data_IF_251769676419
#
_entry.id   IF_251769676419
#
_cell.length_a   1.000
_cell.length_b   1.000
_cell.length_c   1.000
_cell.angle_alpha   90.00
_cell.angle_beta   90.00
_cell.angle_gamma   90.00
#
_symmetry.space_group_name_H-M   'P 1'
#
loop_
_entity.id
_entity.type
_entity.pdbx_description
1 polymer ?
#
# COMPACT_ATOMS: atom_id res chain seq x y z
N UNK A 1 -11.69 5.23 9.49
CA UNK A 1 -11.71 6.27 8.24
C UNK A 1 -10.91 5.73 7.20
N UNK A 2 -11.34 5.72 6.07
CA UNK A 2 -10.95 5.15 4.67
C UNK A 2 -9.49 5.83 4.44
N UNK A 3 -9.24 7.09 4.65
CA UNK A 3 -8.24 8.00 4.55
C UNK A 3 -7.70 8.61 5.44
N UNK A 4 -6.43 8.95 5.70
CA UNK A 4 -5.77 10.19 6.65
C UNK A 4 -4.63 10.66 6.19
N UNK A 5 -4.62 12.39 6.38
CA UNK A 5 -3.40 12.62 5.54
C UNK A 5 -2.05 12.26 6.01
N UNK A 6 -1.11 12.39 5.39
CA UNK A 6 0.20 12.41 6.45
C UNK A 6 0.71 13.34 7.63
N UNK A 7 0.07 14.73 7.31
CA UNK A 7 0.50 15.38 8.61
C UNK A 7 -0.11 14.98 9.84
N UNK A 8 -1.27 13.35 10.04
CA UNK A 8 -2.13 13.37 11.27
C UNK A 8 -1.62 11.90 11.10
N UNK A 9 -0.85 11.53 11.05
CA UNK A 9 0.07 10.13 10.88
C UNK A 9 1.73 10.10 11.61
N UNK A 10 1.96 9.61 12.32
CA UNK A 10 2.71 9.33 13.22
C UNK A 10 3.75 7.85 13.40
N UNK A 11 4.81 7.84 13.94
CA UNK A 11 5.56 6.31 14.13
C UNK A 11 5.05 5.62 14.82
N UNK A 12 3.59 6.16 15.30
CA UNK A 12 2.82 5.48 16.41
C UNK A 12 1.69 5.01 15.37
N UNK A 13 1.62 5.38 14.02
CA UNK A 13 0.44 4.58 13.64
C UNK A 13 0.61 3.56 12.54
N UNK A 14 1.84 2.49 13.03
CA UNK A 14 2.47 1.73 12.16
C UNK A 14 1.28 0.99 11.59
N UNK A 15 0.44 0.21 12.50
CA UNK A 15 -1.11 -0.83 12.19
C UNK A 15 -1.74 0.21 11.19
N UNK A 16 -1.93 1.81 11.37
CA UNK A 16 -3.18 2.66 10.25
C UNK A 16 -2.48 2.88 8.81
N UNK A 17 -0.89 3.44 8.87
CA UNK A 17 -0.34 3.75 7.61
C UNK A 17 0.38 3.07 7.47
N UNK A 18 0.71 1.56 7.94
CA UNK A 18 2.06 1.24 7.41
C UNK A 18 3.69 1.81 7.80
N UNK A 19 4.53 0.73 7.47
CA UNK A 19 6.26 1.58 8.08
C UNK A 19 6.29 2.83 7.22
N UNK A 20 6.16 2.68 6.08
CA UNK A 20 6.36 4.27 5.42
C UNK A 20 5.47 5.30 5.29
N UNK A 21 3.95 4.85 5.22
CA UNK A 21 3.18 5.35 5.82
C UNK A 21 3.79 6.36 7.11
N UNK A 22 3.79 5.84 8.00
CA UNK A 22 4.24 6.47 9.19
C UNK A 22 5.57 6.96 9.36
N UNK A 23 6.49 6.55 8.73
CA UNK A 23 7.93 7.44 8.64
C UNK A 23 7.57 8.52 7.82
N UNK A 24 7.10 8.64 6.70
CA UNK A 24 6.33 10.01 6.15
C UNK A 24 6.08 10.88 6.94
N UNK A 25 5.09 10.31 7.49
CA UNK A 25 4.46 11.69 8.80
C UNK A 25 5.50 12.10 9.92
N UNK A 26 6.24 11.17 10.15
CA UNK A 26 7.11 11.26 11.13
C UNK A 26 8.21 12.84 10.75
N UNK A 27 8.55 12.38 9.56
CA UNK A 27 9.81 12.96 8.53
C UNK A 27 8.63 14.75 8.74
N UNK A 28 7.46 15.28 8.01
CA UNK A 28 6.85 16.27 8.28
C UNK A 28 7.03 16.47 9.59
N UNK A 29 6.42 16.00 10.76
CA UNK A 29 6.46 16.50 12.15
C UNK A 29 7.80 16.86 12.39
N UNK A 30 9.10 16.16 11.74
CA UNK A 30 10.61 17.08 12.06
C UNK A 30 10.77 17.83 11.51
N UNK A 31 10.23 18.98 10.43
CA UNK A 31 10.14 19.47 9.61
C UNK A 31 10.91 19.07 8.06
N UNK A 32 10.98 18.38 7.80
CA UNK A 32 11.67 18.00 6.78
C UNK A 32 10.37 17.99 5.48
N UNK A 33 11.03 18.54 4.33
CA UNK A 33 10.25 19.10 3.37
C UNK A 33 9.78 17.84 2.61
N UNK A 34 8.81 17.06 2.87
CA UNK A 34 8.08 15.62 2.26
C UNK A 34 6.88 16.18 1.60
N UNK A 35 6.88 15.41 0.22
CA UNK A 35 5.66 16.17 -0.41
C UNK A 35 4.31 15.69 -0.12
N UNK A 36 3.22 16.40 -0.14
CA UNK A 36 2.12 16.71 0.44
C UNK A 36 1.49 15.41 -0.14
N UNK A 37 0.49 14.49 0.68
CA UNK A 37 0.09 13.40 0.52
C UNK A 37 -0.97 13.15 1.24
N UNK A 38 -1.43 11.55 1.18
CA UNK A 38 -2.39 11.02 2.42
C UNK A 38 -2.35 9.86 2.33
N UNK A 39 -2.82 8.96 2.97
CA UNK A 39 -2.59 7.17 3.29
C UNK A 39 -4.04 6.64 3.31
N UNK A 40 -4.21 5.95 2.41
CA UNK A 40 -5.35 4.68 2.44
C UNK A 40 -5.31 3.96 3.24
N UNK A 41 -5.81 3.64 4.36
CA UNK A 41 -5.68 3.15 5.75
C UNK A 41 -4.98 1.46 5.56
N UNK A 42 -4.78 0.36 6.48
CA UNK A 42 -4.66 -0.95 6.40
C UNK A 42 -6.10 -1.22 6.82
N UNK A 43 -7.00 -0.56 7.63
CA UNK A 43 -8.26 -1.20 7.79
C UNK A 43 -9.64 -1.18 6.58
N UNK A 44 -8.83 0.11 5.96
CA UNK A 44 -9.55 0.03 4.51
C UNK A 44 -9.72 -1.22 3.73
N UNK A 45 -8.16 -1.95 3.39
CA UNK A 45 -7.90 -3.04 2.71
C UNK A 45 -8.77 -4.16 3.32
N UNK A 46 -8.82 -4.44 4.58
CA UNK A 46 -9.62 -5.14 5.21
C UNK A 46 -11.26 -5.30 5.31
N UNK A 47 -11.70 -3.58 5.42
CA UNK A 47 -13.05 -3.56 4.74
C UNK A 47 -13.36 -4.13 3.38
N UNK A 48 -12.32 -3.63 2.93
CA UNK A 48 -12.62 -3.94 1.19
C UNK A 48 -12.97 -5.26 1.25
N UNK A 49 -11.95 -6.68 1.19
CA UNK A 49 -11.95 -7.48 1.04
C UNK A 49 -12.88 -8.52 1.54
N UNK A 50 -13.42 -8.22 3.05
CA UNK A 50 -14.63 -8.35 4.04
C UNK A 50 -16.05 -7.90 3.19
N UNK A 51 -16.35 -6.55 2.74
CA UNK A 51 -17.35 -6.63 1.99
C UNK A 51 -17.70 -7.06 0.65
N UNK A 52 -16.18 -7.13 -0.08
CA UNK A 52 -16.66 -7.86 -1.27
C UNK A 52 -16.86 -9.25 -1.08
N UNK A 53 -16.68 -9.89 -0.23
CA UNK A 53 -16.77 -11.33 0.05
C UNK A 53 -16.03 -12.03 -0.59
N UNK A 54 -14.76 -11.41 -0.20
CA UNK A 54 -13.48 -12.70 -1.16
C UNK A 54 -12.68 -12.89 -0.08
N UNK A 55 -12.67 -12.44 1.16
CA UNK A 55 -11.66 -12.71 2.31
C UNK A 55 -11.05 -14.19 2.33
N UNK A 56 -12.47 -15.06 2.90
CA UNK A 56 -11.87 -16.24 2.73
C UNK A 56 -11.39 -17.12 1.54
N UNK A 57 -11.53 -17.01 0.71
CA UNK A 57 -11.22 -17.38 -0.94
C UNK A 57 -9.91 -16.64 -0.96
N UNK A 58 -10.07 -15.51 -0.60
CA UNK A 58 -8.07 -15.09 -0.93
C UNK A 58 -7.37 -15.61 0.00
N UNK A 59 -7.68 -16.11 1.15
CA UNK A 59 -6.84 -17.04 2.14
C UNK A 59 -6.59 -18.24 2.02
N UNK A 60 -7.85 -18.76 1.56
CA UNK A 60 -7.78 -20.53 1.15
C UNK A 60 -6.42 -20.28 0.16
N UNK A 61 -6.64 -19.52 -1.16
CA UNK A 61 -6.30 -19.22 -2.49
C UNK A 61 -4.05 -19.24 -2.56
N UNK A 62 -3.83 -18.74 -1.32
CA UNK A 62 -2.95 -18.70 -0.42
C UNK A 62 -2.30 -19.41 0.16
N UNK A 63 -3.58 -20.10 1.14
CA UNK A 63 -2.85 -21.43 1.67
C UNK A 63 -1.73 -22.54 0.98
N UNK A 64 -0.65 -22.64 0.55
CA UNK A 64 -0.61 -23.47 -0.12
C UNK A 64 1.40 -23.84 -0.09
N UNK A 65 1.74 -25.09 -0.67
CA UNK A 65 2.86 -25.90 -0.41
C UNK A 65 3.77 -24.53 -0.90
N UNK A 66 4.56 -23.83 -0.50
CA UNK A 66 5.30 -22.39 -0.78
C UNK A 66 7.00 -22.88 -1.53
N UNK A 67 7.21 -24.28 -1.00
CA UNK A 67 7.97 -24.95 -2.09
C UNK A 67 7.46 -25.63 -3.46
N UNK A 68 6.47 -25.55 -3.88
CA UNK A 68 5.70 -26.26 -5.09
C UNK A 68 5.72 -24.62 -6.03
N UNK A 69 6.54 -24.64 -6.96
CA UNK A 69 6.74 -22.89 -7.63
C UNK A 69 5.50 -22.84 -8.55
N UNK A 70 4.97 -24.34 -9.18
CA UNK A 70 3.58 -24.30 -9.78
C UNK A 70 2.12 -24.01 -9.48
N UNK A 71 2.28 -24.38 -7.93
CA UNK A 71 1.32 -23.85 -6.96
C UNK A 71 1.52 -22.29 -6.65
N UNK A 72 2.64 -21.64 -6.03
CA UNK A 72 2.64 -20.71 -5.79
C UNK A 72 2.62 -19.55 -7.19
N UNK A 73 2.49 -19.82 -8.36
CA UNK A 73 2.18 -19.07 -9.88
C UNK A 73 0.91 -19.55 -9.30
N UNK A 74 -0.18 -20.13 -9.20
CA UNK A 74 -1.35 -20.31 -9.47
C UNK A 74 -2.24 -19.51 -8.72
N UNK A 75 -1.66 -19.41 -7.57
CA UNK A 75 -2.02 -19.10 -6.16
C UNK A 75 -1.86 -17.49 -6.45
N UNK A 76 -0.42 -16.83 -6.57
CA UNK A 76 -0.40 -15.25 -7.12
C UNK A 76 -1.38 -14.90 -7.73
N UNK A 77 -2.07 -15.59 -9.09
CA UNK A 77 -2.61 -15.41 -10.13
C UNK A 77 -3.84 -15.61 -9.73
N UNK A 78 -4.34 -16.12 -8.90
CA UNK A 78 -6.23 -16.28 -8.86
C UNK A 78 -6.14 -15.15 -7.77
N UNK A 79 -4.97 -14.63 -6.53
CA UNK A 79 -5.20 -13.89 -5.80
C UNK A 79 -5.28 -12.85 -6.52
N UNK A 80 -4.55 -12.16 -7.14
CA UNK A 80 -4.58 -10.71 -7.80
C UNK A 80 -5.86 -10.91 -9.20
N UNK A 81 -6.54 -12.12 -9.56
CA UNK A 81 -7.65 -11.64 -9.92
C UNK A 81 -9.14 -11.75 -8.98
N UNK A 82 -8.96 -12.75 -7.93
CA UNK A 82 -9.76 -11.86 -7.20
C UNK A 82 -10.19 -10.37 -6.47
N UNK A 83 -9.05 -9.56 -6.41
CA UNK A 83 -8.49 -8.36 -5.89
C UNK A 83 -9.14 -7.53 -7.05
N UNK A 84 -8.84 -7.72 -8.16
CA UNK A 84 -9.19 -7.18 -9.63
C UNK A 84 -10.09 -7.25 -10.01
N UNK A 85 -11.13 -8.48 -9.53
CA UNK A 85 -12.34 -8.70 -10.27
C UNK A 85 -13.33 -7.99 -9.01
N UNK A 86 -12.89 -7.74 -7.68
CA UNK A 86 -13.51 -7.36 -6.68
C UNK A 86 -14.28 -5.79 -6.94
N UNK A 87 -15.03 -5.11 -6.61
CA UNK A 87 -15.60 -3.66 -6.99
C UNK A 87 -14.69 -2.89 -5.14
N UNK A 88 -14.59 -1.91 -5.48
CA UNK A 88 -14.42 -1.49 -4.06
C UNK A 88 -16.07 -0.78 -3.95
N UNK A 89 -15.89 -0.48 -2.28
CA UNK A 89 -17.00 -0.24 -2.12
C UNK A 89 -17.05 1.52 -2.51
N UNK A 90 -18.50 1.75 -2.82
CA UNK A 90 -18.81 3.22 -3.78
C UNK A 90 -18.16 4.41 -2.25
N UNK A 91 -18.71 4.44 -0.61
CA UNK A 91 -17.96 5.23 -0.04
C UNK A 91 -16.45 5.24 0.35
N UNK A 92 -15.92 4.28 0.31
CA UNK A 92 -14.39 3.98 0.23
C UNK A 92 -13.49 4.69 -1.33
N UNK A 93 -14.53 4.38 -2.58
CA UNK A 93 -14.24 5.08 -3.79
C UNK A 93 -14.16 6.70 -3.82
N UNK A 94 -15.22 6.93 -3.01
CA UNK A 94 -15.66 8.85 -3.06
C UNK A 94 -14.97 8.93 -1.67
N UNK A 95 -14.47 8.73 -0.75
CA UNK A 95 -13.62 9.11 0.12
C UNK A 95 -12.21 9.25 -0.62
N UNK A 96 -11.88 8.10 -1.05
CA UNK A 96 -10.07 8.25 -2.16
C UNK A 96 -10.19 9.54 -2.89
N UNK A 97 -11.07 9.47 -3.50
CA UNK A 97 -11.45 10.59 -4.66
C UNK A 97 -11.67 12.20 -4.01
N UNK A 98 -12.30 11.81 -2.82
CA UNK A 98 -12.71 13.57 -2.41
C UNK A 98 -11.56 13.60 -2.11
N UNK A 99 -10.32 13.05 -1.05
CA UNK A 99 -9.04 13.40 -0.33
C UNK A 99 -8.16 13.76 -1.95
N UNK A 100 -8.31 13.25 -2.96
CA UNK A 100 -7.39 13.18 -3.54
C UNK A 100 -7.58 14.39 -4.64
N UNK A 101 -8.86 14.82 -4.56
CA UNK A 101 -9.54 16.39 -5.00
C UNK A 101 -9.12 17.96 -3.81
N UNK A 102 -8.92 17.12 -2.46
CA UNK A 102 -8.56 18.01 -1.44
C UNK A 102 -7.29 18.59 -1.52
N UNK A 103 -6.46 17.54 -2.21
CA UNK A 103 -5.25 17.19 -2.30
C UNK A 103 -4.35 18.37 -3.33
N UNK A 104 -5.73 18.48 -4.59
CA UNK A 104 -5.06 18.84 -5.69
C UNK A 104 -5.50 21.14 -5.61
N UNK A 105 -6.33 20.82 -4.57
CA UNK A 105 -6.98 22.12 -4.43
C UNK A 105 -5.73 22.65 -3.52
N UNK A 106 -5.41 21.86 -2.49
CA UNK A 106 -4.33 22.20 -1.41
C UNK A 106 -2.85 23.06 -2.27
N UNK A 107 -2.03 21.91 -3.29
CA UNK A 107 -1.12 22.17 -4.00
C UNK A 107 -1.09 23.40 -5.39
N UNK A 108 -2.87 23.40 -5.83
CA UNK A 108 -2.94 24.57 -6.66
C UNK A 108 -3.00 24.02 -8.06
N UNK A 109 -2.62 22.49 -8.39
CA UNK A 109 -2.51 21.99 -9.66
C UNK A 109 -3.04 21.00 -10.33
N UNK A 110 -4.30 21.07 -10.88
CA UNK A 110 -5.37 20.56 -11.50
C UNK A 110 -5.02 19.11 -12.25
N UNK A 111 -3.64 19.24 -12.96
CA UNK A 111 -3.10 18.32 -13.59
C UNK A 111 -2.10 17.42 -13.27
N UNK A 112 -2.20 17.39 -11.88
CA UNK A 112 -0.61 16.98 -10.77
C UNK A 112 -1.15 15.21 -11.05
N UNK A 113 -0.09 15.00 -11.20
CA UNK A 113 -0.01 13.36 -11.35
C UNK A 113 0.64 12.77 -9.05
N UNK A 114 0.22 12.19 -8.94
CA UNK A 114 0.32 11.32 -7.95
C UNK A 114 1.84 10.06 -8.02
N UNK A 115 2.74 10.03 -7.00
CA UNK A 115 3.31 7.95 -6.41
C UNK A 115 2.06 7.56 -5.84
N UNK A 116 1.61 6.07 -6.59
CA UNK A 116 1.06 5.02 -5.33
C UNK A 116 1.90 4.06 -5.02
N UNK A 117 1.74 3.78 -3.48
CA UNK A 117 2.71 3.38 -2.58
C UNK A 117 2.37 2.23 -1.92
N UNK A 118 2.25 0.79 -2.39
CA UNK A 118 2.27 0.05 -1.31
C UNK A 118 2.94 0.10 0.18
N UNK A 119 2.46 0.07 1.99
CA UNK A 119 3.30 0.13 2.76
C UNK A 119 2.75 -0.87 3.84
N UNK A 120 3.04 -1.90 4.12
CA UNK A 120 2.85 -2.45 4.65
C UNK A 120 2.38 -2.50 5.88
N UNK A 121 1.91 -3.14 7.01
CA UNK A 121 1.77 -2.81 8.31
C UNK A 121 3.09 -3.74 9.21
N UNK A 122 3.39 -4.51 8.91
CA UNK A 122 4.25 -6.00 9.30
C UNK A 122 5.77 -5.35 9.39
N UNK A 123 6.06 -4.10 8.37
CA UNK A 123 7.50 -3.38 8.13
C UNK A 123 8.79 -3.64 9.31
N UNK A 124 7.83 -3.76 10.79
CA UNK A 124 9.02 -2.94 12.01
C UNK A 124 9.41 -4.67 12.60
N UNK A 125 9.01 -5.45 12.19
CA UNK A 125 9.36 -6.43 12.79
C UNK A 125 10.97 -6.85 12.38
N UNK A 126 12.06 -6.83 13.26
CA UNK A 126 13.47 -6.84 13.34
C UNK A 126 13.98 -7.89 12.46
N UNK A 127 13.12 -8.93 11.65
CA UNK A 127 13.52 -9.65 10.36
C UNK A 127 12.87 -9.69 9.20
N UNK A 128 11.59 -8.37 9.31
CA UNK A 128 11.02 -8.57 8.02
C UNK A 128 11.04 -7.34 7.37
N UNK A 129 12.43 -7.18 6.71
CA UNK A 129 12.12 -5.91 5.75
C UNK A 129 11.33 -6.98 4.58
N UNK A 130 10.15 -6.72 4.15
CA UNK A 130 9.48 -6.01 3.29
C UNK A 130 10.46 -5.57 1.31
N UNK A 131 11.43 -4.66 2.20
CA UNK A 131 12.16 -4.24 1.25
C UNK A 131 12.48 -4.85 0.12
N UNK A 132 12.10 -4.50 -1.02
CA UNK A 132 11.51 -4.64 -2.50
C UNK A 132 10.98 -5.73 -2.90
N UNK A 133 9.69 -5.59 -1.83
CA UNK A 133 8.42 -6.35 -2.50
C UNK A 133 7.47 -5.76 -2.80
N UNK A 134 7.40 -4.45 -2.68
CA UNK A 134 6.98 -3.15 -2.37
C UNK A 134 6.57 -2.51 -4.21
N UNK A 135 4.88 -2.67 -4.20
CA UNK A 135 4.65 -2.11 -5.90
C UNK A 135 4.79 -0.25 -5.33
N UNK A 136 5.68 0.12 -6.57
CA UNK A 136 4.95 1.49 -6.19
C UNK A 136 4.58 1.87 -7.90
N UNK A 137 3.92 2.91 -8.29
CA UNK A 137 3.30 3.48 -9.42
C UNK A 137 3.62 5.12 -9.46
N UNK A 138 4.32 5.48 -10.16
CA UNK A 138 4.52 6.63 -10.44
C UNK A 138 3.71 7.35 -11.66
N UNK A 139 3.63 8.46 -11.62
CA UNK A 139 3.01 9.78 -12.51
C UNK A 139 1.12 9.05 -12.82
N UNK A 140 0.70 8.85 -11.90
CA UNK A 140 -0.78 8.15 -11.59
C UNK A 140 -1.52 9.40 -11.81
N UNK A 141 -2.61 9.17 -12.59
CA UNK A 141 -3.45 10.33 -12.99
C UNK A 141 -4.68 9.52 -11.97
N UNK A 142 -5.85 10.78 -11.79
CA UNK A 142 -6.79 10.71 -10.77
C UNK A 142 -8.05 9.40 -11.56
N UNK A 143 -7.54 9.16 -12.83
CA UNK A 143 -8.87 7.91 -13.37
C UNK A 143 -7.97 7.02 -13.24
N UNK A 144 -6.57 6.58 -12.88
CA UNK A 144 -6.32 5.64 -12.49
C UNK A 144 -6.14 4.79 -11.36
N UNK A 145 -6.15 6.05 -10.54
CA UNK A 145 -5.97 6.37 -9.24
C UNK A 145 -6.32 4.59 -8.34
N UNK A 146 -8.14 4.41 -8.49
CA UNK A 146 -8.15 3.18 -7.66
C UNK A 146 -7.64 1.56 -8.42
N UNK A 147 -7.57 1.53 -10.20
CA UNK A 147 -6.52 0.86 -9.97
C UNK A 147 -5.17 0.49 -9.93
N UNK A 148 -4.63 1.45 -9.28
CA UNK A 148 -3.21 1.40 -8.86
C UNK A 148 -3.17 1.12 -7.22
N UNK A 149 -4.62 1.50 -6.46
CA UNK A 149 -4.84 1.09 -5.25
C UNK A 149 -4.84 -0.26 -5.01
N UNK A 150 -6.20 -0.89 -6.19
CA UNK A 150 -6.41 -2.15 -6.39
C UNK A 150 -5.13 -3.36 -6.45
N UNK A 151 -3.93 -2.79 -7.36
CA UNK A 151 -3.00 -3.39 -7.81
C UNK A 151 -1.79 -3.13 -6.00
N UNK A 152 -1.81 -2.42 -5.77
CA UNK A 152 -0.64 -1.94 -4.50
C UNK A 152 -1.39 -3.25 -3.45
N UNK A 153 -2.87 -3.64 -3.52
CA UNK A 153 -3.44 -4.35 -2.81
C UNK A 153 -3.28 -6.33 -3.28
N UNK A 154 -3.23 -5.89 -3.98
CA UNK A 154 -2.65 -7.40 -4.41
C UNK A 154 -1.34 -7.68 -4.48
N UNK A 155 -0.48 -6.59 -4.81
CA UNK A 155 0.88 -6.86 -4.38
C UNK A 155 1.24 -7.80 -2.99
N UNK A 156 0.51 -7.83 -2.38
CA UNK A 156 0.46 -8.40 -1.11
C UNK A 156 0.56 -10.31 -1.49
N UNK A 157 -0.19 -10.19 -2.45
CA UNK A 157 0.12 -11.89 -2.86
C UNK A 157 0.87 -12.33 -3.92
N UNK A 158 1.93 -11.35 -4.23
CA UNK A 158 3.12 -11.71 -5.27
C UNK A 158 3.40 -13.26 -4.68
N UNK A 159 4.36 -13.50 -5.78
CA UNK A 159 4.91 -15.03 -5.37
C UNK A 159 6.01 -14.69 -4.47
N UNK A 160 6.66 -14.16 -3.95
CA UNK A 160 7.66 -13.50 -3.15
C UNK A 160 7.09 -13.59 -1.63
N UNK A 161 5.96 -12.31 -2.09
CA UNK A 161 5.33 -11.81 -0.59
C UNK A 161 4.61 -13.09 -0.10
N UNK A 162 4.18 -13.92 -0.74
CA UNK A 162 3.38 -15.84 -0.54
C UNK A 162 4.68 -16.66 0.34
N UNK A 163 5.85 -16.64 -0.55
CA UNK A 163 6.69 -17.63 0.24
C UNK A 163 7.50 -16.92 1.43
N UNK A 164 7.66 -15.72 1.46
CA UNK A 164 8.20 -14.91 2.67
C UNK A 164 7.29 -15.04 3.56
N UNK A 165 6.11 -14.75 3.84
CA UNK A 165 5.40 -14.87 5.08
C UNK A 165 5.56 -16.79 5.38
N UNK A 166 5.01 -17.26 4.80
CA UNK A 166 5.32 -19.23 4.71
C UNK A 166 6.64 -19.24 5.85
N UNK A 167 7.29 -18.63 5.07
CA UNK A 167 8.91 -19.25 5.66
C UNK A 167 9.10 -18.30 6.95
N UNK A 168 8.53 -17.01 7.41
CA UNK A 168 8.60 -16.96 8.41
C UNK A 168 7.30 -16.77 9.63
N UNK A 169 6.17 -17.40 9.12
CA UNK A 169 5.28 -18.50 10.38
C UNK A 169 4.15 -17.37 10.10
N UNK A 170 4.23 -16.32 9.19
CA UNK A 170 3.21 -15.18 9.66
C UNK A 170 1.79 -15.78 8.92
N UNK A 171 1.16 -15.90 9.89
CA UNK A 171 -0.64 -15.51 9.03
C UNK A 171 -1.12 -14.99 8.00
N UNK A 172 -1.51 -15.10 6.83
CA UNK A 172 -1.71 -14.21 6.12
C UNK A 172 -2.79 -13.56 5.99
N UNK A 173 -3.49 -13.83 7.02
CA UNK A 173 -4.56 -13.20 7.64
C UNK A 173 -3.78 -12.06 8.58
N UNK A 174 -2.71 -12.13 9.15
CA UNK A 174 -2.05 -11.18 10.11
C UNK A 174 -1.70 -10.07 9.52
N UNK A 175 -1.77 -9.95 8.65
CA UNK A 175 -0.76 -8.86 7.72
C UNK A 175 -1.72 -7.75 6.52
N UNK A 176 -1.68 -6.64 7.24
CA UNK A 176 -2.71 -5.51 6.22
C UNK A 176 -1.53 -4.93 5.88
N UNK A 177 -2.23 -3.95 4.33
CA UNK A 177 -1.15 -3.36 3.50
C UNK A 177 -2.25 -2.02 3.64
N UNK A 178 -1.42 -0.79 3.64
CA UNK A 178 -1.98 0.76 3.44
C UNK A 178 -1.37 1.46 2.01
N UNK A 179 -2.15 2.34 1.79
CA UNK A 179 -1.40 2.90 0.36
C UNK A 179 -1.21 3.96 0.18
N UNK A 180 0.34 4.11 0.55
CA UNK A 180 0.60 6.14 0.09
C UNK A 180 0.44 6.45 -0.88
N UNK A 181 -0.67 8.04 -0.66
CA UNK A 181 -0.53 8.54 -1.96
C UNK A 181 0.03 9.80 -1.89
N UNK A 182 0.55 10.18 -2.85
CA UNK A 182 1.83 11.28 -2.32
C UNK A 182 2.04 12.03 -3.73
N UNK A 183 1.86 13.32 -3.90
CA UNK A 183 2.55 14.40 -5.15
C UNK A 183 3.93 14.12 -5.60
N UNK A 184 3.57 13.61 -6.95
CA UNK A 184 4.82 13.86 -7.86
C UNK A 184 5.54 15.34 -7.14
N UNK A 185 7.27 14.72 -7.63
CA UNK A 185 8.11 15.77 -7.70
C UNK A 185 8.80 15.66 -9.24
N UNK A 186 8.87 17.00 -9.66
CA UNK A 186 9.17 16.93 -10.58
C UNK A 186 10.94 17.19 -10.75
N UNK A 187 11.74 15.94 -10.54
CA UNK A 187 13.00 15.95 -10.02
C UNK A 187 13.87 16.57 -11.18
N UNK A 188 14.49 16.88 -11.17
CA UNK A 188 15.97 16.94 -12.18
C UNK A 188 17.17 15.60 -11.59
N UNK A 189 17.16 15.15 -10.35
CA UNK A 189 17.88 14.74 -9.92
C UNK A 189 17.88 13.61 -8.78
N UNK A 190 17.75 13.01 -8.52
CA UNK A 190 17.20 11.59 -7.42
C UNK A 190 18.30 10.82 -6.69
N UNK A 191 18.15 10.50 -5.56
CA UNK A 191 19.21 9.17 -5.17
C UNK A 191 18.99 8.94 -3.52
N UNK A 192 19.49 8.07 -3.10
CA UNK A 192 19.31 7.03 -2.01
C UNK A 192 20.58 7.41 -0.74
N UNK A 193 20.80 7.96 0.13
CA UNK A 193 21.70 7.83 1.27
C UNK A 193 21.77 7.98 2.33
N UNK A 194 22.95 6.47 2.84
CA UNK A 194 22.85 6.14 4.06
C UNK A 194 23.74 7.14 5.32
N UNK A 195 22.96 7.04 5.87
CA UNK A 195 23.76 8.08 7.20
C UNK A 195 25.10 7.51 8.04
N UNK A 196 25.18 6.18 7.15
CA UNK A 196 26.38 5.10 8.05
C UNK A 196 26.96 4.27 6.97
N UNK A 197 27.79 3.58 6.68
CA UNK A 197 28.44 2.60 6.31
C UNK A 197 27.79 1.82 6.18
N UNK A 198 27.04 0.92 4.87
CA UNK A 198 25.68 -0.23 4.67
C UNK A 198 26.83 -1.34 5.30
#
# INVERSE_FOLDING_TARGET
MATIWLTDVSKSDIKIAGGKGASLGEMIRSGFPVPPGFVITASTYRNFINEAGIAEQLFDTVDVNVDDSDALVTAHSKAVALIQGASIPLSVQEDILLKFDELVQQIGEEDMFVAVRSSATAEDLPEASFAGQQETYLNVRRSDLLDRVKDCWASLFTQRAIYYRSEKGFSTEDVDISVVIQSMIDAESSGVLFTRHP
#
